data_IF_226432347646
#
_entry.id   IF_226432347646
#
_cell.length_a   1.000
_cell.length_b   1.000
_cell.length_c   1.000
_cell.angle_alpha   90.00
_cell.angle_beta   90.00
_cell.angle_gamma   90.00
#
_symmetry.space_group_name_H-M   'P 1'
#
loop_
_entity.id
_entity.type
_entity.pdbx_description
1 polymer ?
#
# COMPACT_ATOMS: atom_id res chain seq x y z
N UNK A 1 9.61 4.48 5.98
CA UNK A 1 8.33 3.31 6.40
C UNK A 1 6.93 4.51 6.79
N UNK A 2 6.20 3.99 6.13
CA UNK A 2 4.92 4.85 6.44
C UNK A 2 4.79 6.22 6.38
N UNK A 3 5.67 6.50 5.69
CA UNK A 3 5.30 8.16 5.05
C UNK A 3 4.00 7.81 4.05
N UNK A 4 3.58 8.73 3.49
CA UNK A 4 2.40 8.57 2.63
C UNK A 4 2.83 8.68 1.14
N UNK A 5 2.51 7.50 0.41
CA UNK A 5 2.26 7.90 -0.59
C UNK A 5 1.24 7.79 -1.64
N UNK A 6 1.40 8.23 -2.75
CA UNK A 6 -0.05 8.05 -3.83
C UNK A 6 0.82 7.76 -5.09
N UNK A 7 0.00 6.37 -5.28
CA UNK A 7 0.50 5.24 -6.45
C UNK A 7 0.38 6.14 -8.00
N UNK A 8 1.44 5.93 -8.83
CA UNK A 8 1.39 6.61 -10.25
C UNK A 8 0.58 5.66 -11.03
N UNK A 9 0.49 4.44 -10.72
CA UNK A 9 -0.59 3.51 -11.67
C UNK A 9 -1.81 2.85 -10.89
N UNK A 10 -2.85 3.84 -10.99
CA UNK A 10 -4.08 2.91 -10.86
C UNK A 10 -5.05 2.46 -11.49
N UNK A 11 -5.48 1.23 -11.40
CA UNK A 11 -6.37 0.13 -12.40
C UNK A 11 -7.51 0.88 -12.47
N UNK A 12 -8.29 1.33 -13.39
CA UNK A 12 -9.62 1.89 -14.03
C UNK A 12 -10.49 1.94 -12.93
N UNK A 13 -10.89 0.58 -12.58
CA UNK A 13 -12.01 0.53 -11.01
C UNK A 13 -11.25 0.13 -10.12
N UNK A 14 -9.62 0.78 -9.62
CA UNK A 14 -9.48 1.40 -8.19
C UNK A 14 -8.98 -0.27 -7.47
N UNK A 15 -8.34 -0.37 -6.56
CA UNK A 15 -7.42 -1.48 -6.35
C UNK A 15 -8.71 -2.09 -5.30
N UNK A 16 -8.70 -3.23 -5.37
CA UNK A 16 -9.72 -4.99 -5.13
C UNK A 16 -9.80 -5.05 -3.56
N UNK A 17 -10.74 -4.90 -2.78
CA UNK A 17 -10.81 -5.40 -1.58
C UNK A 17 -10.10 -6.63 -1.50
N UNK A 18 -8.89 -6.41 -0.29
CA UNK A 18 -8.01 -7.36 -0.01
C UNK A 18 -6.47 -7.49 -0.43
N UNK A 19 -6.48 -6.58 -1.81
CA UNK A 19 -5.28 -7.06 -2.57
C UNK A 19 -3.97 -6.65 -1.74
N UNK A 20 -2.99 -7.03 -2.09
CA UNK A 20 -1.71 -5.89 -1.97
C UNK A 20 -1.15 -5.99 -3.47
N UNK A 21 -1.04 -4.48 -3.38
CA UNK A 21 -0.29 -4.09 -4.69
C UNK A 21 1.03 -2.90 -3.74
N UNK A 22 1.77 -3.43 -4.67
CA UNK A 22 3.67 -2.77 -4.31
C UNK A 22 4.01 -1.99 -5.75
N UNK A 23 4.29 -0.84 -6.02
CA UNK A 23 4.79 0.14 -7.24
C UNK A 23 6.24 0.28 -6.65
N UNK A 24 6.91 -0.77 -7.27
CA UNK A 24 8.74 -0.62 -7.40
C UNK A 24 8.91 0.85 -7.84
N UNK A 25 9.97 1.36 -7.41
CA UNK A 25 10.47 2.60 -8.00
C UNK A 25 9.80 4.16 -7.97
N UNK A 26 8.79 4.10 -7.29
CA UNK A 26 8.15 4.81 -6.40
C UNK A 26 9.35 6.14 -5.96
N UNK A 27 9.24 6.86 -6.19
CA UNK A 27 9.93 8.22 -5.82
C UNK A 27 9.74 9.39 -5.05
N UNK A 28 8.50 9.41 -4.62
CA UNK A 28 7.96 9.52 -3.11
C UNK A 28 8.72 8.90 -1.91
N UNK A 29 8.98 7.70 -2.08
CA UNK A 29 9.50 6.66 -0.91
C UNK A 29 10.58 6.98 -1.21
N UNK A 30 11.51 6.75 0.30
CA UNK A 30 12.90 6.45 0.43
C UNK A 30 13.68 4.98 0.30
N UNK A 31 12.56 3.99 0.16
CA UNK A 31 12.73 2.91 0.05
C UNK A 31 12.42 2.69 -1.25
N UNK A 32 11.59 3.29 -2.72
CA UNK A 32 11.01 3.55 -3.59
C UNK A 32 9.88 2.29 -3.59
N UNK A 33 9.55 2.02 -2.87
CA UNK A 33 8.35 0.81 -2.69
C UNK A 33 7.20 1.59 -2.26
N UNK A 34 6.13 2.05 -2.79
CA UNK A 34 4.58 2.72 -2.24
C UNK A 34 3.90 1.21 -2.60
N UNK A 35 3.41 0.43 -1.52
CA UNK A 35 2.44 0.29 -0.92
C UNK A 35 0.68 0.78 -0.85
N UNK A 36 -0.24 -0.38 -1.44
CA UNK A 36 -1.61 -0.55 -1.27
C UNK A 36 -1.71 -1.71 -0.62
N UNK A 37 -2.57 -1.66 0.61
CA UNK A 37 -2.49 -2.85 1.26
C UNK A 37 -3.82 -3.28 1.24
N UNK A 38 -4.50 -4.17 0.93
CA UNK A 38 -5.97 -4.44 0.95
C UNK A 38 -6.76 -3.09 1.21
N UNK A 39 -6.77 -2.62 0.24
CA UNK A 39 -7.40 -0.82 0.09
C UNK A 39 -8.82 -1.57 -0.22
N UNK A 40 -10.26 -0.70 0.12
CA UNK A 40 -11.58 -1.43 -0.02
C UNK A 40 -12.09 -2.09 0.82
N UNK A 41 -13.34 -1.71 1.49
CA UNK A 41 -13.88 -2.52 2.47
C UNK A 41 -14.79 -3.51 1.65
N UNK A 42 -15.39 -3.24 0.67
CA UNK A 42 -16.69 -3.94 0.16
C UNK A 42 -16.77 -3.71 -1.88
N UNK A 43 -16.00 -2.70 -2.25
CA UNK A 43 -15.77 -2.20 -3.06
C UNK A 43 -14.61 -1.64 -3.65
N UNK A 44 -14.00 -1.79 -4.76
CA UNK A 44 -12.84 -1.12 -5.75
C UNK A 44 -12.69 0.39 -4.75
N UNK A 45 -11.78 0.75 -5.06
CA UNK A 45 -11.52 2.00 -4.40
C UNK A 45 -10.05 2.80 -4.71
N UNK A 46 -9.90 3.72 -5.44
CA UNK A 46 -9.08 5.00 -6.26
C UNK A 46 -8.81 5.89 -4.96
N UNK A 47 -7.30 5.45 -4.27
CA UNK A 47 -6.56 6.47 -3.33
C UNK A 47 -5.81 7.82 -3.99
N UNK A 48 -6.11 8.19 -5.25
CA UNK A 48 -5.60 9.49 -5.74
C UNK A 48 -6.69 10.76 -5.69
N UNK A 49 -8.06 10.73 -4.84
CA UNK A 49 -8.44 11.53 -4.52
C UNK A 49 -9.13 11.05 -3.28
N UNK A 50 -8.80 11.64 -2.09
CA UNK A 50 -9.81 11.76 -0.88
C UNK A 50 -10.88 12.37 -1.11
N UNK A 51 -11.96 11.96 -0.27
CA UNK A 51 -13.37 12.29 0.10
C UNK A 51 -13.14 14.14 0.34
N UNK A 52 -12.21 14.76 1.33
CA UNK A 52 -11.72 15.87 1.96
C UNK A 52 -11.32 16.80 1.00
N UNK A 53 -9.91 15.80 -0.05
CA UNK A 53 -9.82 16.76 -0.93
C UNK A 53 -10.70 16.89 -2.03
N UNK A 54 -11.60 16.36 -2.19
CA UNK A 54 -12.98 16.26 -3.45
C UNK A 54 -13.69 17.51 -2.70
N UNK A 55 -14.16 17.41 -1.83
CA UNK A 55 -15.30 18.57 -0.77
C UNK A 55 -14.36 19.30 -0.96
N UNK A 56 -13.01 19.70 -0.97
CA UNK A 56 -13.01 21.63 -0.86
C UNK A 56 -12.71 21.64 -2.62
N UNK A 57 -12.21 20.67 -3.10
CA UNK A 57 -12.46 21.42 -4.70
C UNK A 57 -13.73 21.76 -5.16
N UNK A 58 -15.11 21.53 -4.39
CA UNK A 58 -16.13 21.70 -4.47
C UNK A 58 -16.47 20.74 -5.47
N UNK A 59 -16.14 19.54 -5.87
CA UNK A 59 -16.87 18.29 -6.44
C UNK A 59 -17.96 18.01 -6.58
N UNK A 60 -18.59 16.95 -6.93
CA UNK A 60 -19.72 16.34 -6.35
C UNK A 60 -19.19 14.71 -6.15
N UNK A 61 -20.37 14.10 -5.75
CA UNK A 61 -20.12 12.96 -5.36
C UNK A 61 -19.01 11.90 -4.54
N UNK A 62 -18.24 12.67 -3.06
CA UNK A 62 -17.38 13.11 -3.04
C UNK A 62 -17.78 11.55 -1.75
N UNK A 63 -18.66 11.73 -1.36
CA UNK A 63 -19.01 10.75 -0.25
C UNK A 63 -18.58 9.04 -1.12
N UNK A 64 -18.37 8.74 -2.06
CA UNK A 64 -18.12 7.53 -2.51
C UNK A 64 -16.70 6.92 -2.19
N UNK A 65 -15.91 8.74 -2.15
CA UNK A 65 -14.45 8.02 -2.32
C UNK A 65 -14.15 7.92 -0.74
N UNK A 66 -12.93 7.71 -0.96
CA UNK A 66 -12.26 7.08 0.50
C UNK A 66 -11.97 8.04 1.50
N UNK A 67 -11.78 8.19 2.78
CA UNK A 67 -11.07 9.18 3.60
C UNK A 67 -9.65 9.32 3.44
N UNK A 68 -9.09 10.37 3.99
CA UNK A 68 -7.56 10.82 4.32
C UNK A 68 -7.31 9.64 4.92
N UNK A 69 -7.80 9.43 6.18
CA UNK A 69 -7.38 8.28 6.90
C UNK A 69 -7.29 6.73 6.55
N UNK A 70 -8.34 6.79 5.68
CA UNK A 70 -8.67 5.07 5.00
C UNK A 70 -7.45 5.33 3.84
N UNK A 71 -7.35 6.25 3.59
CA UNK A 71 -5.54 6.14 2.44
C UNK A 71 -4.38 6.25 3.04
N UNK A 72 -4.45 6.86 4.32
CA UNK A 72 -3.08 6.85 4.86
C UNK A 72 -2.62 5.36 5.58
N UNK A 73 -3.92 4.99 5.58
CA UNK A 73 -4.29 3.53 7.32
C UNK A 73 -3.47 2.47 6.20
N UNK A 74 -3.55 2.51 4.77
CA UNK A 74 -3.54 1.46 3.64
C UNK A 74 -2.47 1.95 2.76
N UNK A 75 -2.31 3.20 2.26
CA UNK A 75 -1.69 3.37 1.38
C UNK A 75 -0.10 4.21 1.87
N UNK A 76 1.24 3.19 1.55
CA UNK A 76 2.21 4.17 2.38
C UNK A 76 3.58 3.41 2.13
N UNK A 77 4.49 4.30 1.66
CA UNK A 77 5.87 3.62 2.00
C UNK A 77 5.93 2.46 2.96
N UNK A 78 6.42 1.45 2.28
CA UNK A 78 6.89 0.52 2.92
C UNK A 78 8.25 -0.30 2.35
N UNK A 79 8.49 -1.03 2.83
CA UNK A 79 10.09 -1.90 2.38
C UNK A 79 10.39 -2.76 2.27
N UNK A 80 10.96 -3.82 1.82
CA UNK A 80 11.11 -5.33 1.58
C UNK A 80 11.50 -5.76 2.99
N UNK A 81 11.02 -6.74 3.23
CA UNK A 81 11.70 -7.24 4.54
C UNK A 81 11.89 -8.70 4.68
N UNK A 82 11.32 -9.42 3.32
CA UNK A 82 12.32 -10.70 3.12
C UNK A 82 11.79 -11.04 1.49
N UNK A 83 13.36 -11.91 1.51
CA UNK A 83 13.26 -11.93 0.40
C UNK A 83 13.54 -13.69 -0.31
N UNK A 84 13.96 -14.30 -1.42
CA UNK A 84 14.33 -15.81 -1.98
C UNK A 84 15.79 -15.59 -1.03
N UNK A 85 16.40 -16.38 -0.54
CA UNK A 85 17.46 -16.73 -0.09
C UNK A 85 18.86 -17.02 -1.29
N UNK A 86 18.72 -16.85 -2.34
CA UNK A 86 19.15 -17.03 -3.39
C UNK A 86 19.02 -15.36 -4.08
N UNK A 87 18.37 -14.44 -3.29
CA UNK A 87 18.41 -13.36 -3.99
C UNK A 87 18.82 -12.29 -3.62
N UNK A 88 19.91 -11.51 -4.34
CA UNK A 88 20.63 -10.22 -4.30
C UNK A 88 19.51 -8.88 -3.73
N UNK A 89 18.44 -8.72 -3.62
CA UNK A 89 17.59 -7.45 -3.37
C UNK A 89 17.40 -7.22 -1.99
N UNK A 90 17.85 -5.72 -1.93
CA UNK A 90 18.13 -5.48 -0.49
C UNK A 90 16.82 -5.74 0.46
N UNK A 91 16.74 -5.82 1.55
CA UNK A 91 15.94 -5.71 2.74
C UNK A 91 16.74 -4.88 3.71
N UNK A 92 15.30 -4.43 4.80
CA UNK A 92 15.56 -3.71 5.70
C UNK A 92 14.33 -4.26 7.08
N UNK A 93 14.94 -3.97 7.71
CA UNK A 93 14.21 -4.65 9.50
C UNK A 93 12.85 -3.72 9.67
N UNK A 94 11.93 -4.34 9.65
CA UNK A 94 10.55 -3.27 10.22
C UNK A 94 10.63 -2.47 11.37
N UNK A 95 10.50 -1.47 11.36
CA UNK A 95 10.20 -1.07 12.77
C UNK A 95 9.36 -0.36 13.22
N UNK A 96 9.28 0.28 14.51
CA UNK A 96 8.37 -0.06 15.26
C UNK A 96 6.63 0.53 14.50
N UNK A 97 4.98 -0.60 15.08
CA UNK A 97 4.11 -0.34 14.38
C UNK A 97 3.84 -0.92 13.39
N UNK A 98 4.88 -2.18 12.98
CA UNK A 98 5.46 -2.95 11.26
C UNK A 98 5.86 -4.16 12.11
N UNK A 99 4.75 -4.97 11.14
CA UNK A 99 5.32 -6.58 11.10
C UNK A 99 5.57 -6.90 9.54
N UNK A 100 6.30 -7.77 9.45
CA UNK A 100 7.10 -8.76 8.14
C UNK A 100 6.15 -9.24 8.17
N UNK A 101 5.79 -9.07 6.83
CA UNK A 101 4.44 -10.66 5.74
C UNK A 101 5.38 -11.39 5.42
N UNK A 102 6.16 -12.53 5.80
CA UNK A 102 7.03 -12.91 4.80
C UNK A 102 6.71 -13.60 3.28
N UNK A 103 5.52 -13.70 3.11
CA UNK A 103 5.05 -14.39 1.81
C UNK A 103 4.27 -13.61 1.19
N UNK A 104 3.91 -12.07 1.75
CA UNK A 104 2.77 -11.27 0.91
C UNK A 104 2.96 -11.30 -0.78
N UNK A 105 4.04 -10.69 -1.19
CA UNK A 105 3.91 -11.60 -2.52
C UNK A 105 5.01 -12.52 -3.11
N UNK A 106 4.05 -13.63 -3.25
CA UNK A 106 4.21 -15.33 -3.83
C UNK A 106 4.21 -15.22 -5.83
N UNK A 107 3.54 -14.44 -6.19
CA UNK A 107 3.34 -14.12 -7.30
C UNK A 107 4.39 -13.27 -7.98
N UNK A 108 4.90 -13.11 -9.49
CA UNK A 108 5.90 -11.99 -9.74
C UNK A 108 7.01 -12.58 -9.77
N UNK A 109 8.16 -11.65 -10.44
CA UNK A 109 9.37 -12.14 -10.74
C UNK A 109 10.20 -11.62 -9.53
N UNK A 110 11.70 -12.06 -9.10
CA UNK A 110 12.56 -11.94 -8.28
C UNK A 110 12.37 -10.40 -7.65
N UNK A 111 12.27 -9.55 -8.40
CA UNK A 111 12.48 -8.42 -7.84
C UNK A 111 10.89 -7.88 -7.54
N UNK A 112 9.95 -8.47 -7.17
CA UNK A 112 9.07 -7.97 -6.26
C UNK A 112 8.55 -9.32 -5.31
N UNK A 113 9.04 -10.46 -5.85
CA UNK A 113 8.62 -11.27 -4.91
C UNK A 113 9.40 -11.54 -3.58
N UNK A 114 8.83 -11.79 -2.39
CA UNK A 114 9.17 -12.28 -0.60
C UNK A 114 8.43 -10.91 0.20
N UNK A 115 8.37 -11.02 1.09
CA UNK A 115 8.24 -10.06 1.87
C UNK A 115 7.90 -8.38 2.41
N UNK A 116 7.05 -7.63 2.80
CA UNK A 116 7.29 -6.52 3.07
C UNK A 116 6.31 -6.18 4.06
N UNK A 117 7.08 -5.09 4.85
CA UNK A 117 6.80 -4.18 6.48
C UNK A 117 5.40 -3.76 6.48
N UNK A 118 4.40 -4.02 6.45
CA UNK A 118 2.62 -3.90 6.48
C UNK A 118 2.50 -3.38 8.29
N UNK A 119 1.90 -2.54 8.50
CA UNK A 119 1.21 -1.71 9.34
C UNK A 119 0.31 -2.81 10.52
N UNK A 120 0.76 -3.02 11.72
CA UNK A 120 0.39 -3.77 12.62
C UNK A 120 -0.71 -3.77 12.84
N UNK A 121 -1.80 -2.13 12.92
CA UNK A 121 -3.47 -1.96 12.71
C UNK A 121 -4.47 -2.71 11.64
N UNK A 122 -3.33 -2.66 10.52
CA UNK A 122 -4.59 -2.71 9.21
C UNK A 122 -3.89 -4.53 9.28
N UNK A 123 -3.22 -5.49 9.90
CA UNK A 123 -3.36 -6.98 10.35
C UNK A 123 -4.22 -7.00 11.45
N UNK A 124 -4.18 -6.67 12.25
CA UNK A 124 -5.13 -6.67 13.61
C UNK A 124 -6.47 -6.59 13.27
N UNK A 125 -7.14 -5.92 12.30
CA UNK A 125 -8.34 -6.32 11.59
C UNK A 125 -9.05 -6.50 10.67
N UNK A 126 -8.22 -7.75 10.69
CA UNK A 126 -8.25 -9.28 9.99
C UNK A 126 -8.25 -10.99 10.58
N UNK A 127 -7.69 -10.67 12.05
CA UNK A 127 -7.79 -11.47 13.17
C UNK A 127 -9.44 -11.84 13.84
#
# INVERSE_FOLDING_TARGET
MGDPCVPESVPADGFQPGEAYLETSSVQCRTRVCMVYQFGAASPLDPSLSQEECLERGLADCSALPTEEQIDQRVYCTCRCSADPDSNTPTCECGDGFTCQDDLLTLGGDGIRGGYCVRDETLATDS
#
